data_IF_274533733972
#
_entry.id   IF_274533733972
#
_cell.length_a   1.000
_cell.length_b   1.000
_cell.length_c   1.000
_cell.angle_alpha   90.00
_cell.angle_beta   90.00
_cell.angle_gamma   90.00
#
_symmetry.space_group_name_H-M   'P 1'
#
loop_
_entity.id
_entity.type
_entity.pdbx_description
1 polymer ?
#
# COMPACT_ATOMS: atom_id res chain seq x y z
N UNK A 1 -44.14 -8.27 -42.09
CA UNK A 1 -43.81 -7.50 -40.93
C UNK A 1 -42.07 -7.45 -41.13
N UNK A 2 -41.16 -6.05 -40.92
CA UNK A 2 -40.00 -6.43 -40.89
C UNK A 2 -39.71 -6.80 -39.27
N UNK A 3 -38.63 -7.74 -39.52
CA UNK A 3 -38.02 -8.03 -37.98
C UNK A 3 -36.90 -6.63 -37.51
N UNK A 4 -37.00 -5.86 -36.92
CA UNK A 4 -35.78 -5.08 -36.77
C UNK A 4 -35.35 -5.34 -35.04
N UNK A 5 -34.89 -6.13 -34.33
CA UNK A 5 -34.45 -6.33 -33.69
C UNK A 5 -32.80 -5.88 -33.09
N UNK A 6 -32.58 -4.36 -33.28
CA UNK A 6 -31.60 -3.12 -33.29
C UNK A 6 -30.96 -3.51 -31.84
N UNK A 7 -30.54 -4.30 -31.28
CA UNK A 7 -29.58 -4.53 -30.00
C UNK A 7 -28.50 -3.04 -30.13
N UNK A 8 -28.58 -1.98 -30.18
CA UNK A 8 -28.13 -1.36 -29.67
C UNK A 8 -27.84 -1.04 -28.37
N UNK A 9 -26.40 -1.80 -27.41
CA UNK A 9 -26.28 -1.25 -25.47
C UNK A 9 -25.94 0.06 -25.54
N UNK A 10 -26.97 0.95 -25.68
CA UNK A 10 -26.86 1.95 -24.72
C UNK A 10 -26.72 1.82 -23.53
N UNK A 11 -25.71 1.99 -23.11
CA UNK A 11 -25.06 2.26 -21.56
C UNK A 11 -25.68 3.43 -21.10
N UNK A 12 -26.65 3.08 -21.07
CA UNK A 12 -27.72 4.19 -19.86
C UNK A 12 -27.15 4.56 -19.11
N UNK A 13 -26.05 5.62 -18.99
CA UNK A 13 -25.00 6.25 -17.70
C UNK A 13 -26.05 6.46 -16.95
N UNK A 14 -26.19 5.35 -16.25
CA UNK A 14 -27.31 5.36 -15.05
C UNK A 14 -26.68 6.26 -13.52
N UNK A 15 -26.60 6.88 -13.28
CA UNK A 15 -25.87 7.60 -12.10
C UNK A 15 -26.35 6.79 -10.61
N UNK A 16 -27.25 6.36 -10.42
CA UNK A 16 -28.21 5.27 -9.44
C UNK A 16 -27.12 3.85 -9.27
N UNK A 17 -26.21 3.67 -9.98
CA UNK A 17 -25.15 2.43 -10.17
C UNK A 17 -24.47 2.41 -9.29
N UNK A 18 -23.65 3.63 -8.35
CA UNK A 18 -22.48 3.76 -7.15
C UNK A 18 -23.03 4.42 -5.94
N UNK A 19 -24.32 5.29 -6.57
CA UNK A 19 -25.25 5.77 -5.46
C UNK A 19 -26.38 5.09 -4.43
N UNK A 20 -27.10 4.18 -5.59
CA UNK A 20 -28.20 3.58 -4.28
C UNK A 20 -27.75 2.64 -3.81
N UNK A 21 -26.53 1.17 -4.22
CA UNK A 21 -26.11 0.22 -3.62
C UNK A 21 -25.34 0.44 -2.52
N UNK A 22 -25.68 0.86 -1.59
CA UNK A 22 -25.08 1.02 -0.14
C UNK A 22 -24.06 -0.09 0.07
N UNK A 23 -24.26 -1.52 -0.07
CA UNK A 23 -23.62 -2.69 0.20
C UNK A 23 -22.23 -3.08 -0.68
N UNK A 24 -22.56 -2.60 -2.55
CA UNK A 24 -21.57 -3.07 -3.07
C UNK A 24 -20.17 -1.37 -2.95
N UNK A 25 -21.24 -0.53 -2.82
CA UNK A 25 -20.45 0.97 -2.62
C UNK A 25 -18.94 0.62 -1.39
N UNK A 26 -19.42 0.65 -0.24
CA UNK A 26 -18.64 -0.19 1.21
C UNK A 26 -17.68 -1.25 0.54
N UNK A 27 -17.99 -2.25 0.27
CA UNK A 27 -17.26 -2.95 -0.20
C UNK A 27 -15.96 -3.05 -1.14
N UNK A 28 -16.16 -1.82 -2.19
CA UNK A 28 -15.39 -1.14 -3.10
C UNK A 28 -13.94 -0.48 -2.19
N UNK A 29 -14.92 0.37 -1.34
CA UNK A 29 -14.04 1.64 -0.72
C UNK A 29 -13.48 1.02 0.42
N UNK A 30 -13.77 -0.40 0.81
CA UNK A 30 -13.10 -1.04 1.90
C UNK A 30 -11.78 -1.84 1.30
N UNK A 31 -11.85 -2.55 0.01
CA UNK A 31 -10.71 -3.05 -0.89
C UNK A 31 -10.01 -1.82 -1.43
N UNK A 32 -10.78 -0.54 -1.89
CA UNK A 32 -9.41 0.37 -2.32
C UNK A 32 -8.83 0.84 -1.10
N UNK A 33 -9.14 1.42 0.33
CA UNK A 33 -8.89 1.54 1.28
C UNK A 33 -7.87 0.56 1.61
N UNK A 34 -7.79 -1.15 1.67
CA UNK A 34 -6.92 -1.95 2.39
C UNK A 34 -5.48 -1.79 1.25
N UNK A 35 -5.89 -1.97 0.23
CA UNK A 35 -5.26 -2.06 -0.90
C UNK A 35 -4.11 -0.67 -0.47
N UNK A 36 -4.59 0.44 -0.63
CA UNK A 36 -3.92 1.35 -0.50
C UNK A 36 -3.12 1.83 0.83
N UNK A 37 -3.47 0.81 1.62
CA UNK A 37 -2.64 0.64 3.53
C UNK A 37 -2.24 -0.57 2.83
N UNK A 38 -2.09 -1.37 2.39
CA UNK A 38 -1.21 -2.81 2.61
C UNK A 38 0.04 -2.10 1.05
N UNK A 39 -0.34 -0.90 0.42
CA UNK A 39 0.83 -0.67 -0.68
C UNK A 39 1.79 0.09 -0.03
N UNK A 40 0.83 1.07 1.09
CA UNK A 40 1.71 2.02 1.55
C UNK A 40 2.75 1.38 3.04
N UNK A 41 2.30 0.25 3.41
CA UNK A 41 2.90 -0.24 4.65
C UNK A 41 3.91 -1.27 4.12
N UNK A 42 4.39 -1.72 2.97
CA UNK A 42 4.77 -2.39 2.07
C UNK A 42 6.24 -1.89 1.21
N UNK A 43 5.81 -0.46 0.92
CA UNK A 43 6.64 0.08 0.73
C UNK A 43 7.58 0.93 1.27
N UNK A 44 6.86 1.39 2.85
CA UNK A 44 7.58 1.64 3.79
C UNK A 44 8.14 0.63 4.51
N UNK A 45 8.15 -0.53 4.45
CA UNK A 45 8.35 -1.36 4.77
C UNK A 45 9.97 -1.75 3.88
N UNK A 46 10.19 -2.02 2.52
CA UNK A 46 10.80 -2.03 1.77
C UNK A 46 12.11 -0.94 1.78
N UNK A 47 11.79 0.15 1.95
CA UNK A 47 12.28 1.22 2.14
C UNK A 47 13.31 1.46 3.76
N UNK A 48 12.68 1.11 4.41
CA UNK A 48 13.06 0.45 5.80
C UNK A 48 14.36 -0.04 5.44
N UNK A 49 14.02 -1.23 4.75
CA UNK A 49 15.08 -2.13 4.71
C UNK A 49 16.50 -1.92 3.84
N UNK A 50 16.43 -1.15 2.61
CA UNK A 50 17.27 -0.72 1.83
C UNK A 50 17.90 0.23 3.00
N UNK A 51 17.87 1.13 3.57
CA UNK A 51 18.21 2.51 4.37
C UNK A 51 18.88 1.58 5.69
N UNK A 52 18.85 -0.01 5.55
CA UNK A 52 19.11 -0.19 7.03
C UNK A 52 20.33 0.29 7.33
N UNK A 53 20.70 0.17 9.19
CA UNK A 53 21.86 0.50 8.98
C UNK A 53 23.10 -0.49 9.08
N UNK A 54 23.78 -0.08 8.07
CA UNK A 54 24.95 -1.30 7.78
C UNK A 54 26.06 -0.88 8.64
N UNK A 55 26.34 -1.42 9.26
CA UNK A 55 27.97 -1.79 10.49
C UNK A 55 28.73 -1.60 9.83
N UNK A 56 29.61 -0.79 10.30
CA UNK A 56 30.73 0.10 9.76
C UNK A 56 31.74 -0.41 10.45
N UNK A 57 32.77 -1.69 10.10
CA UNK A 57 33.32 -2.61 10.78
C UNK A 57 34.81 -2.14 10.63
N UNK A 58 35.26 -1.11 10.33
CA UNK A 58 36.40 -0.44 10.66
C UNK A 58 35.71 1.25 10.88
N UNK A 59 35.35 1.03 12.49
CA UNK A 59 35.22 2.19 13.21
C UNK A 59 36.09 1.84 14.44
N UNK A 60 37.27 3.09 14.74
CA UNK A 60 37.87 2.97 16.16
C UNK A 60 37.03 2.95 17.17
N UNK A 61 36.59 2.50 18.01
CA UNK A 61 35.59 2.34 18.97
C UNK A 61 36.61 3.10 20.59
N UNK A 62 36.04 4.17 20.36
CA UNK A 62 37.18 4.54 21.92
C UNK A 62 36.71 4.17 23.07
N UNK A 63 38.34 3.65 23.70
CA UNK A 63 38.38 2.27 24.59
C UNK A 63 37.36 3.13 26.19
N UNK A 64 36.48 4.11 25.89
CA UNK A 64 35.93 4.80 26.97
C UNK A 64 34.57 3.77 26.96
N UNK A 65 34.23 3.49 25.79
CA UNK A 65 32.77 2.81 25.01
C UNK A 65 32.97 1.36 25.28
N UNK A 66 33.82 1.03 25.75
CA UNK A 66 33.92 -0.70 25.81
C UNK A 66 33.53 -1.03 26.81
N UNK A 67 33.04 -2.37 26.94
CA UNK A 67 32.54 -2.92 28.01
C UNK A 67 32.84 -3.06 29.25
N UNK A 68 34.28 -3.95 29.19
CA UNK A 68 35.54 -4.22 29.66
C UNK A 68 36.20 -2.82 29.65
N UNK A 69 36.35 -2.41 31.07
CA UNK A 69 37.35 -1.11 31.09
C UNK A 69 38.67 -1.59 31.21
N UNK A 70 39.28 -0.93 30.65
CA UNK A 70 41.18 -0.87 30.86
C UNK A 70 41.39 0.22 31.76
N UNK A 71 42.09 -0.22 32.79
CA UNK A 71 42.60 0.63 33.89
C UNK A 71 44.64 0.52 33.43
N UNK A 72 45.13 2.00 33.85
CA UNK A 72 46.83 2.17 33.55
C UNK A 72 47.07 1.36 34.66
#
# INVERSE_FOLDING_TARGET
MNNNNDTHGTELDNPVDIELNKPSKSRFLFLLGFFGFFIFAWSGCYNLYEHKYQKNDNITVPDNTLYDPKYK
#
